data_IF_177831695901
#
_entry.id   IF_177831695901
#
_cell.length_a   1.000
_cell.length_b   1.000
_cell.length_c   1.000
_cell.angle_alpha   90.00
_cell.angle_beta   90.00
_cell.angle_gamma   90.00
#
_symmetry.space_group_name_H-M   'P 1'
#
loop_
_entity.id
_entity.type
_entity.pdbx_description
1 polymer ?
#
# COMPACT_ATOMS: atom_id res chain seq x y z
N UNK A 1 -16.26 -59.25 20.67
CA UNK A 1 -15.26 -58.63 21.62
C UNK A 1 -14.00 -58.13 20.19
N UNK A 2 -13.22 -57.86 19.71
CA UNK A 2 -11.66 -57.10 19.52
C UNK A 2 -11.21 -58.06 18.35
N UNK A 3 -11.11 -57.63 17.27
CA UNK A 3 -10.18 -58.00 16.37
C UNK A 3 -9.72 -56.64 16.03
N UNK A 4 -8.78 -55.80 15.87
CA UNK A 4 -7.12 -55.72 16.05
C UNK A 4 -7.10 -55.79 14.44
N UNK A 5 -6.63 -54.69 13.57
CA UNK A 5 -5.56 -53.97 12.51
C UNK A 5 -5.73 -53.50 11.72
N UNK A 6 -4.52 -52.32 11.66
CA UNK A 6 -4.12 -51.53 10.64
C UNK A 6 -5.10 -50.91 9.31
N UNK A 7 -4.82 -49.59 9.40
CA UNK A 7 -4.40 -48.62 8.14
C UNK A 7 -3.11 -47.81 8.46
N UNK A 8 -2.54 -48.11 7.15
CA UNK A 8 -1.68 -47.34 7.70
C UNK A 8 -1.72 -45.71 7.31
N UNK A 9 -1.15 -44.79 8.15
CA UNK A 9 -0.79 -43.40 8.29
C UNK A 9 -0.60 -42.96 6.60
N UNK A 10 -1.42 -43.03 5.82
CA UNK A 10 -1.26 -42.44 4.37
C UNK A 10 -1.97 -40.75 4.29
N UNK A 11 -1.30 -40.22 5.34
CA UNK A 11 -2.25 -38.46 5.49
C UNK A 11 -1.77 -37.97 4.45
N UNK A 12 -2.66 -37.81 3.18
CA UNK A 12 -3.66 -36.85 2.65
C UNK A 12 -2.24 -36.19 2.16
N UNK A 13 -2.31 -35.71 0.46
CA UNK A 13 -1.28 -34.68 0.36
C UNK A 13 -2.05 -33.03 0.31
N UNK A 14 -1.50 -32.24 1.49
CA UNK A 14 -1.77 -31.58 1.83
C UNK A 14 -0.36 -30.36 0.52
N UNK A 15 -1.66 -30.14 -0.28
CA UNK A 15 -1.50 -28.92 -1.35
C UNK A 15 -1.45 -27.85 -0.57
N UNK A 16 0.07 -27.30 -0.35
CA UNK A 16 0.08 -26.22 0.06
C UNK A 16 0.48 -25.31 -0.82
N UNK A 17 -0.72 -24.97 -1.78
CA UNK A 17 -1.00 -24.12 -2.36
C UNK A 17 -0.56 -22.41 -1.57
N UNK A 18 0.70 -21.91 -1.28
CA UNK A 18 0.40 -20.82 -0.91
C UNK A 18 -0.29 -19.92 -1.35
N UNK A 19 -1.68 -19.63 -1.23
CA UNK A 19 -2.51 -18.91 -1.78
C UNK A 19 -1.29 -17.25 -1.31
N UNK A 20 -0.80 -16.73 -2.04
CA UNK A 20 -0.63 -15.62 -2.25
C UNK A 20 -1.63 -14.98 -2.18
N UNK A 21 -1.87 -13.77 -1.08
CA UNK A 21 -3.33 -12.82 -1.54
C UNK A 21 -2.69 -11.81 -2.59
N UNK A 22 -2.69 -12.36 -3.51
CA UNK A 22 -3.00 -11.00 -4.74
C UNK A 22 -4.30 -10.79 -4.37
N UNK A 23 -4.17 -9.55 -3.40
CA UNK A 23 -4.85 -8.20 -3.78
C UNK A 23 -4.93 -7.70 -5.26
N UNK A 24 -5.70 -8.21 -5.63
CA UNK A 24 -6.06 -7.70 -7.13
C UNK A 24 -6.20 -6.11 -6.56
N UNK A 25 -5.92 -4.92 -6.90
CA UNK A 25 -5.89 -3.78 -6.67
C UNK A 25 -7.27 -2.52 -6.70
N UNK A 26 -8.05 -3.25 -5.68
CA UNK A 26 -9.45 -2.48 -5.87
C UNK A 26 -8.87 -0.91 -6.20
N UNK A 27 -9.49 -0.43 -6.90
CA UNK A 27 -8.87 0.57 -8.32
C UNK A 27 -9.71 1.80 -7.37
N UNK A 28 -10.31 2.10 -6.85
CA UNK A 28 -10.73 3.27 -5.74
C UNK A 28 -9.94 3.49 -4.76
N UNK A 29 -9.29 2.99 -3.98
CA UNK A 29 -8.54 3.56 -2.69
C UNK A 29 -6.95 3.62 -3.19
N UNK A 30 -6.38 4.46 -2.09
CA UNK A 30 -4.84 4.69 -2.20
C UNK A 30 -4.31 3.27 -1.76
N UNK A 31 -3.70 2.49 -1.93
CA UNK A 31 -2.87 1.13 -0.99
C UNK A 31 -2.00 1.75 0.20
N UNK A 32 -2.27 0.76 0.85
CA UNK A 32 -1.60 1.01 2.21
C UNK A 32 -0.33 1.79 2.54
N UNK A 33 0.44 1.47 1.62
CA UNK A 33 1.65 2.21 1.22
C UNK A 33 1.73 3.40 1.20
N UNK A 34 1.15 3.74 0.13
CA UNK A 34 0.82 5.33 -0.66
C UNK A 34 0.15 5.93 0.60
N UNK A 35 -0.70 5.40 1.59
CA UNK A 35 -1.36 6.25 2.45
C UNK A 35 -0.82 6.76 3.69
N UNK A 36 0.19 5.74 4.07
CA UNK A 36 1.26 5.74 4.88
C UNK A 36 2.07 6.48 4.96
N UNK A 37 2.83 7.03 3.44
CA UNK A 37 3.13 7.96 3.00
C UNK A 37 2.97 9.16 2.88
N UNK A 38 1.78 9.05 2.88
CA UNK A 38 0.82 10.62 2.41
C UNK A 38 0.71 11.08 4.01
N UNK A 39 0.58 10.33 5.11
CA UNK A 39 0.38 10.45 6.49
C UNK A 39 1.99 11.26 6.92
N UNK A 40 2.89 10.32 6.47
CA UNK A 40 4.37 10.70 7.01
C UNK A 40 4.84 11.94 5.67
N UNK A 41 4.12 11.90 5.23
CA UNK A 41 5.20 13.93 4.75
C UNK A 41 3.96 14.95 4.77
N UNK A 42 2.70 14.12 5.62
CA UNK A 42 2.38 15.50 5.92
C UNK A 42 2.49 15.55 7.59
N UNK A 43 3.12 14.97 8.42
CA UNK A 43 3.62 15.13 9.25
C UNK A 43 4.97 16.10 9.26
N UNK A 44 6.01 15.26 8.51
CA UNK A 44 7.53 16.08 7.97
C UNK A 44 7.05 17.33 7.71
N UNK A 45 6.22 17.90 6.73
CA UNK A 45 6.19 18.75 6.39
C UNK A 45 5.26 20.16 7.06
N UNK A 46 4.74 19.48 8.33
CA UNK A 46 4.16 20.35 9.28
C UNK A 46 2.32 20.57 8.70
N UNK A 47 2.20 19.86 7.55
CA UNK A 47 0.32 20.03 7.29
C UNK A 47 -0.69 19.32 8.50
N UNK A 48 -1.52 19.58 8.84
CA UNK A 48 -2.38 18.85 9.30
C UNK A 48 -2.81 17.75 9.45
N UNK A 49 -2.97 17.50 8.31
CA UNK A 49 -3.19 15.88 7.69
C UNK A 49 -2.42 16.16 5.81
N UNK A 50 -2.84 14.76 5.59
CA UNK A 50 -2.63 14.76 4.38
C UNK A 50 -3.61 14.65 3.04
N UNK A 51 -4.96 15.32 3.46
CA UNK A 51 -6.18 16.02 3.30
C UNK A 51 -5.82 17.77 3.36
N UNK A 52 -5.12 18.03 3.89
CA UNK A 52 -5.21 19.44 3.98
C UNK A 52 -4.61 19.88 2.63
N UNK A 53 -5.14 20.25 1.30
CA UNK A 53 -4.77 20.38 0.32
C UNK A 53 -4.01 21.57 0.41
N UNK A 54 -4.58 22.66 0.94
CA UNK A 54 -4.24 24.34 1.21
C UNK A 54 -2.57 24.36 1.62
N UNK A 55 -2.27 23.28 2.04
CA UNK A 55 -0.91 23.21 2.80
C UNK A 55 0.04 22.14 2.11
N UNK A 56 -0.92 20.78 1.56
CA UNK A 56 0.17 19.99 1.02
C UNK A 56 0.15 19.90 -0.18
N UNK A 57 -0.26 20.67 -1.06
CA UNK A 57 -0.12 21.14 -2.78
C UNK A 57 0.82 22.26 -2.99
N UNK A 58 1.10 23.27 -1.85
CA UNK A 58 2.09 24.24 -2.72
C UNK A 58 3.48 23.61 -1.68
N UNK A 59 3.34 23.15 -0.99
CA UNK A 59 4.24 22.41 -0.47
C UNK A 59 5.57 21.83 -0.82
N UNK A 60 6.81 22.37 -0.99
CA UNK A 60 8.15 21.39 -1.95
C UNK A 60 8.16 20.05 -0.67
N UNK A 61 8.02 20.84 0.46
CA UNK A 61 8.77 19.64 1.60
C UNK A 61 7.50 18.44 1.90
N UNK A 62 6.73 18.25 1.72
CA UNK A 62 5.60 17.11 1.66
C UNK A 62 6.10 16.56 0.67
N UNK A 63 5.91 16.89 -0.87
CA UNK A 63 6.31 16.34 -2.16
C UNK A 63 7.67 15.77 -2.26
N UNK A 64 8.66 16.04 -1.42
CA UNK A 64 9.84 15.44 -1.48
C UNK A 64 9.72 14.35 -0.37
N UNK A 65 9.34 14.85 1.01
CA UNK A 65 9.17 13.72 1.77
C UNK A 65 8.24 12.76 1.56
N UNK A 66 7.30 12.92 0.57
CA UNK A 66 6.24 11.28 -0.25
C UNK A 66 6.98 10.73 -0.93
N UNK A 67 7.64 11.49 -1.99
CA UNK A 67 8.52 10.99 -2.65
C UNK A 67 9.52 10.08 -2.12
N UNK A 68 10.56 10.36 -1.88
CA UNK A 68 11.16 9.83 -1.09
C UNK A 68 11.31 8.45 -0.11
N UNK A 69 9.60 8.46 0.51
CA UNK A 69 9.21 7.53 1.59
C UNK A 69 8.70 6.25 0.41
N UNK A 70 7.91 6.76 -0.85
CA UNK A 70 7.42 5.99 -1.55
C UNK A 70 8.54 5.52 -2.86
N UNK A 71 9.54 6.03 -2.85
CA UNK A 71 11.16 5.29 -3.21
C UNK A 71 11.61 4.33 -2.48
N UNK A 72 11.51 4.37 -1.41
CA UNK A 72 12.32 3.80 -0.33
C UNK A 72 11.33 2.77 0.13
N UNK A 73 9.76 2.54 0.46
CA UNK A 73 9.02 1.36 0.62
C UNK A 73 7.88 1.36 -0.04
N UNK A 74 8.01 1.77 -1.25
CA UNK A 74 6.20 1.43 -2.39
C UNK A 74 7.29 0.72 -3.77
N UNK A 75 5.87 0.50 -4.04
CA UNK A 75 5.96 -0.33 -5.78
C UNK A 75 5.64 0.93 -6.62
N UNK A 76 6.22 0.66 -8.29
CA UNK A 76 6.01 1.68 -8.89
C UNK A 76 4.38 2.39 -8.93
N UNK A 77 3.58 1.09 -8.68
CA UNK A 77 2.09 1.56 -8.76
C UNK A 77 1.42 2.46 -7.66
N UNK A 78 2.33 2.71 -7.10
CA UNK A 78 1.59 3.76 -5.50
C UNK A 78 2.49 4.54 -6.08
N UNK A 79 3.88 4.97 -6.72
CA UNK A 79 4.38 6.09 -7.51
C UNK A 79 3.30 6.77 -8.55
N UNK A 80 2.66 5.97 -9.27
CA UNK A 80 2.21 6.31 -10.32
C UNK A 80 0.01 6.65 -9.54
N UNK A 81 0.09 6.28 -8.86
CA UNK A 81 -1.18 6.47 -8.20
C UNK A 81 -0.58 7.96 -7.54
N UNK A 82 0.50 7.98 -6.98
CA UNK A 82 0.48 9.24 -6.30
C UNK A 82 0.88 10.64 -6.56
N UNK A 83 1.11 10.39 -8.37
CA UNK A 83 0.55 11.55 -8.82
C UNK A 83 -0.52 11.46 -9.56
N UNK A 84 -1.70 10.35 -9.95
CA UNK A 84 -2.93 10.59 -10.21
C UNK A 84 -3.45 11.70 -8.61
N UNK A 85 -3.41 11.09 -8.04
CA UNK A 85 -3.81 11.40 -6.41
C UNK A 85 -3.45 13.17 -6.66
N UNK A 86 -2.20 13.33 -6.91
CA UNK A 86 -2.12 14.68 -6.93
C UNK A 86 -3.02 15.56 -7.75
N UNK A 87 -2.36 14.82 -8.80
CA UNK A 87 -3.68 15.59 -10.50
C UNK A 87 -4.89 16.35 -9.74
N UNK A 88 -5.28 14.80 -9.14
CA UNK A 88 -6.59 15.14 -8.39
C UNK A 88 -7.48 16.26 -7.41
N UNK A 89 -6.44 15.92 -6.44
CA UNK A 89 -6.19 17.06 -5.25
C UNK A 89 -5.68 18.27 -5.57
N UNK A 90 -4.60 18.49 -6.78
CA UNK A 90 -4.27 19.39 -6.46
C UNK A 90 -4.21 20.43 -8.34
N UNK A 91 -5.02 19.56 -9.02
CA UNK A 91 -5.45 20.06 -10.22
C UNK A 91 -3.99 20.16 -11.06
N UNK A 92 -2.81 19.88 -11.02
CA UNK A 92 -1.37 20.22 -11.66
C UNK A 92 -0.75 18.77 -11.29
N UNK A 93 0.52 18.49 -12.06
CA UNK A 93 1.37 17.92 -12.27
C UNK A 93 1.85 17.68 -10.82
N UNK A 94 2.56 16.71 -10.09
CA UNK A 94 3.28 17.22 -9.38
C UNK A 94 4.90 17.78 -10.18
N UNK A 95 5.44 18.41 -9.24
CA UNK A 95 7.14 18.82 -10.39
C UNK A 95 7.81 18.03 -9.60
#
# INVERSE_FOLDING_TARGET
MKLSIYVPLATFLAFFAVAEPTEAPDSQSPSQCLNQCLTEAAIVSGCVSQYDSDCTCPSNAFRNALNTCLTDACTEADLADAKQLHVQRCGTDPE
#
